data_IF_820361322586
#
_entry.id   IF_820361322586
#
_cell.length_a   1.000
_cell.length_b   1.000
_cell.length_c   1.000
_cell.angle_alpha   90.00
_cell.angle_beta   90.00
_cell.angle_gamma   90.00
#
_symmetry.space_group_name_H-M   'P 1'
#
loop_
_entity.id
_entity.type
_entity.pdbx_description
1 polymer ?
#
# COMPACT_ATOMS: atom_id res chain seq x y z
N UNK A 1 -57.65 30.44 33.90
CA UNK A 1 -58.62 29.27 33.27
C UNK A 1 -57.76 27.72 33.70
N UNK A 2 -58.36 27.56 32.72
CA UNK A 2 -57.59 25.81 32.60
C UNK A 2 -56.83 25.72 30.77
N UNK A 3 -55.80 24.94 30.86
CA UNK A 3 -55.18 24.45 29.44
C UNK A 3 -55.68 23.33 29.75
N UNK A 4 -56.27 23.07 27.97
CA UNK A 4 -56.21 21.43 27.56
C UNK A 4 -55.89 21.42 26.57
N UNK A 5 -54.45 20.18 26.33
CA UNK A 5 -53.88 19.71 25.21
C UNK A 5 -54.80 18.51 24.33
N UNK A 6 -54.42 18.67 23.40
CA UNK A 6 -55.18 17.75 22.41
C UNK A 6 -54.01 17.06 21.36
N UNK A 7 -54.14 15.93 20.57
CA UNK A 7 -53.31 15.18 19.98
C UNK A 7 -52.31 14.42 20.71
N UNK A 8 -50.97 14.39 20.16
CA UNK A 8 -49.78 13.44 20.65
C UNK A 8 -49.02 14.05 22.03
N UNK A 9 -49.54 15.61 22.31
CA UNK A 9 -48.97 16.25 23.26
C UNK A 9 -49.31 16.32 24.64
N UNK A 10 -48.87 16.29 25.58
CA UNK A 10 -49.48 16.28 26.82
C UNK A 10 -48.25 16.79 27.85
N UNK A 11 -49.09 17.70 28.62
CA UNK A 11 -48.13 18.64 29.68
C UNK A 11 -49.21 18.32 31.31
N UNK A 12 -48.41 18.79 32.14
CA UNK A 12 -48.57 18.66 33.39
C UNK A 12 -49.68 20.03 34.38
N UNK A 13 -49.19 20.74 33.33
CA UNK A 13 -49.36 22.26 33.42
C UNK A 13 -50.59 22.42 32.68
N UNK A 14 -51.86 22.40 33.80
CA UNK A 14 -52.97 22.50 32.95
C UNK A 14 -53.71 23.91 33.96
N UNK A 15 -53.09 24.82 34.32
CA UNK A 15 -53.45 26.02 34.84
C UNK A 15 -53.40 27.33 33.76
N UNK A 16 -53.72 28.30 33.40
CA UNK A 16 -53.73 29.22 32.61
C UNK A 16 -54.20 30.24 33.19
N UNK A 17 -53.14 31.38 33.76
CA UNK A 17 -53.38 32.35 34.33
C UNK A 17 -53.13 33.86 33.26
N UNK A 18 -53.45 34.88 33.59
CA UNK A 18 -53.99 35.98 32.81
C UNK A 18 -52.43 36.51 32.32
N UNK A 19 -52.04 36.84 30.31
CA UNK A 19 -50.98 36.89 30.40
C UNK A 19 -50.34 36.07 29.95
N UNK A 20 -48.51 35.97 29.79
CA UNK A 20 -47.37 34.57 28.91
C UNK A 20 -47.53 33.22 30.31
N UNK A 21 -48.28 32.19 29.28
CA UNK A 21 -48.13 30.95 30.36
C UNK A 21 -47.05 30.37 29.68
N UNK A 22 -46.09 29.48 30.10
CA UNK A 22 -45.20 28.73 30.07
C UNK A 22 -45.55 27.42 30.22
N UNK A 23 -45.27 26.59 29.30
CA UNK A 23 -45.75 25.59 28.89
C UNK A 23 -44.72 24.36 28.59
N UNK A 24 -44.27 23.37 29.65
CA UNK A 24 -42.98 22.37 29.64
C UNK A 24 -43.72 20.77 29.24
N UNK A 25 -43.68 20.10 28.13
CA UNK A 25 -44.45 18.98 27.70
C UNK A 25 -44.09 17.77 28.36
N UNK A 26 -44.74 16.78 28.78
CA UNK A 26 -44.22 15.68 29.17
C UNK A 26 -42.92 15.08 28.57
N UNK A 27 -42.38 13.96 28.89
CA UNK A 27 -41.37 13.53 27.92
C UNK A 27 -42.07 12.49 27.28
N UNK A 28 -41.98 12.89 25.72
CA UNK A 28 -41.86 12.44 24.32
C UNK A 28 -41.56 11.33 24.15
N UNK A 29 -41.86 10.73 23.45
CA UNK A 29 -41.00 9.06 22.68
C UNK A 29 -40.43 10.09 21.70
N UNK A 30 -39.75 8.89 20.80
CA UNK A 30 -39.33 9.13 19.84
C UNK A 30 -40.33 9.27 18.79
N UNK A 31 -40.59 10.09 17.60
CA UNK A 31 -41.82 10.13 16.46
C UNK A 31 -41.91 11.82 15.95
N UNK A 32 -42.88 11.42 15.48
CA UNK A 32 -42.75 12.78 14.27
C UNK A 32 -44.22 13.58 15.50
N UNK A 33 -44.55 14.54 15.89
CA UNK A 33 -45.42 15.59 16.51
C UNK A 33 -45.62 16.51 15.43
N UNK A 34 -47.08 16.09 14.35
CA UNK A 34 -47.72 17.47 14.13
C UNK A 34 -48.98 18.16 14.39
N UNK A 35 -49.74 16.83 15.33
CA UNK A 35 -50.85 17.30 16.11
C UNK A 35 -51.80 17.92 16.79
N UNK A 36 -50.02 18.69 17.62
CA UNK A 36 -49.95 19.01 19.11
C UNK A 36 -50.80 20.05 19.51
N UNK A 37 -52.26 20.36 19.72
CA UNK A 37 -52.91 21.08 20.37
C UNK A 37 -53.35 21.66 21.31
N UNK A 38 -53.26 23.24 21.72
CA UNK A 38 -53.60 24.00 23.35
C UNK A 38 -54.41 24.55 23.27
N UNK A 39 -55.88 24.30 23.98
CA UNK A 39 -56.58 25.19 24.47
C UNK A 39 -56.82 26.13 25.66
N UNK A 40 -57.23 26.92 25.87
CA UNK A 40 -57.68 27.59 27.07
C UNK A 40 -59.05 27.50 27.40
N UNK A 41 -59.43 27.65 28.45
CA UNK A 41 -60.75 27.62 29.04
C UNK A 41 -60.74 28.62 29.91
N UNK A 42 -61.68 29.52 30.23
CA UNK A 42 -61.80 30.67 30.96
C UNK A 42 -62.23 30.26 31.96
N UNK A 43 -62.71 31.14 33.51
CA UNK A 43 -63.35 30.76 34.70
C UNK A 43 -64.82 30.64 34.13
N UNK A 44 -65.28 31.11 33.39
CA UNK A 44 -66.73 31.13 32.75
C UNK A 44 -67.61 30.00 31.96
N UNK A 45 -66.33 28.72 31.74
CA UNK A 45 -66.51 27.97 30.83
C UNK A 45 -66.11 28.13 29.07
N UNK A 46 -65.89 29.41 28.64
CA UNK A 46 -65.56 29.47 27.50
C UNK A 46 -64.47 29.23 26.75
N UNK A 47 -64.31 28.29 25.54
CA UNK A 47 -63.41 27.84 24.93
C UNK A 47 -62.18 28.69 24.13
N UNK A 48 -61.04 28.76 24.22
CA UNK A 48 -60.55 29.30 23.12
C UNK A 48 -60.57 28.57 21.70
N UNK A 49 -60.04 29.39 20.83
CA UNK A 49 -59.49 28.51 19.39
C UNK A 49 -58.47 27.75 19.59
N UNK A 50 -58.23 26.49 18.75
CA UNK A 50 -57.08 25.83 19.62
C UNK A 50 -55.92 26.84 19.04
N UNK A 51 -54.70 26.23 19.50
CA UNK A 51 -53.42 26.97 18.93
C UNK A 51 -52.61 25.63 18.92
N UNK A 52 -52.23 25.73 17.29
CA UNK A 52 -51.44 24.12 17.29
C UNK A 52 -49.70 25.08 17.36
N UNK A 53 -49.16 23.94 17.43
CA UNK A 53 -47.80 23.74 17.50
C UNK A 53 -47.05 23.29 16.70
N UNK A 54 -45.92 24.02 15.82
CA UNK A 54 -45.34 24.14 14.89
C UNK A 54 -44.74 22.07 14.60
N UNK A 55 -45.21 21.28 13.95
CA UNK A 55 -44.37 20.54 13.59
C UNK A 55 -42.64 20.12 13.88
N UNK A 56 -42.76 19.16 14.87
CA UNK A 56 -41.35 18.93 15.37
C UNK A 56 -41.27 17.25 15.43
N UNK A 57 -40.27 16.98 15.26
CA UNK A 57 -39.57 14.96 15.38
C UNK A 57 -38.28 15.04 17.37
N UNK A 58 -38.72 14.10 17.34
CA UNK A 58 -37.83 13.90 17.94
C UNK A 58 -37.63 12.46 17.79
N UNK A 59 -36.08 12.46 18.06
CA UNK A 59 -34.73 11.20 17.44
C UNK A 59 -34.05 11.22 18.71
N UNK A 60 -33.76 10.14 19.42
CA UNK A 60 -32.67 9.59 20.31
C UNK A 60 -32.12 8.12 20.23
N UNK A 61 -32.13 7.89 18.95
CA UNK A 61 -32.05 6.35 18.25
C UNK A 61 -30.24 6.79 17.75
N UNK A 62 -29.73 6.11 18.15
CA UNK A 62 -28.05 6.28 17.73
C UNK A 62 -28.15 5.70 16.48
N UNK A 63 -27.30 6.10 15.27
CA UNK A 63 -26.86 5.69 14.26
C UNK A 63 -26.18 4.28 14.09
N UNK A 64 -26.04 3.16 13.53
CA UNK A 64 -25.13 1.92 12.76
C UNK A 64 -24.53 2.40 11.81
N UNK A 65 -23.37 1.65 11.40
CA UNK A 65 -23.02 1.59 10.53
C UNK A 65 -23.11 0.08 9.72
N UNK A 66 -23.97 -0.28 9.09
CA UNK A 66 -24.26 -1.28 8.27
C UNK A 66 -23.28 -2.25 7.45
N UNK A 67 -22.53 -1.25 6.87
CA UNK A 67 -21.29 -1.59 5.85
C UNK A 67 -20.23 -0.51 6.19
N UNK A 68 -18.93 -1.49 6.20
CA UNK A 68 -17.59 -0.67 6.02
C UNK A 68 -16.77 -1.89 5.82
N UNK A 69 -16.12 -1.06 4.73
CA UNK A 69 -15.40 -2.19 3.47
C UNK A 69 -13.93 -0.71 2.75
N UNK A 70 -12.81 -1.63 3.05
CA UNK A 70 -11.93 -0.85 3.29
C UNK A 70 -10.63 -1.36 1.65
N UNK A 71 -10.67 -0.85 0.27
CA UNK A 71 -9.26 -1.34 -0.58
C UNK A 71 -8.63 -0.43 -0.84
N UNK A 72 -7.39 -0.56 -1.62
CA UNK A 72 -6.59 0.24 -2.41
C UNK A 72 -6.95 0.37 -3.91
N UNK A 73 -6.33 1.37 -4.69
CA UNK A 73 -6.54 1.57 -5.96
C UNK A 73 -5.15 1.03 -6.25
N UNK A 74 -4.36 -0.07 -5.62
CA UNK A 74 -3.04 -0.72 -5.91
C UNK A 74 -4.01 -1.87 -7.43
N UNK A 75 -2.86 -2.37 -7.80
CA UNK A 75 -3.17 -3.53 -8.81
C UNK A 75 -3.16 -5.01 -7.97
N UNK A 76 -3.15 -5.06 -6.52
CA UNK A 76 -3.05 -5.84 -5.57
C UNK A 76 -4.23 -5.20 -4.54
N UNK A 77 -5.66 -4.94 -4.44
CA UNK A 77 -6.37 -3.83 -3.99
C UNK A 77 -6.18 -4.27 -2.54
N UNK A 78 -5.40 -5.44 -1.73
CA UNK A 78 -5.60 -5.70 -0.18
C UNK A 78 -3.71 -4.80 -0.03
N UNK A 79 -2.73 -4.32 -0.79
CA UNK A 79 -2.18 -3.76 -0.74
C UNK A 79 -1.67 -2.12 -1.35
N UNK A 80 -1.00 -1.45 -0.23
CA UNK A 80 -0.86 -0.42 -0.69
C UNK A 80 0.41 0.15 -0.80
N UNK A 81 1.05 1.06 -1.30
CA UNK A 81 2.50 1.59 -1.52
C UNK A 81 2.02 2.84 -1.49
N UNK A 82 3.52 3.92 -1.50
CA UNK A 82 3.45 5.33 -1.26
C UNK A 82 3.00 5.90 -2.97
N UNK A 83 1.85 7.05 -2.23
CA UNK A 83 0.81 7.14 -3.97
C UNK A 83 -0.31 6.24 -3.97
N UNK A 84 -0.59 4.97 -3.45
CA UNK A 84 -1.83 4.80 -3.31
C UNK A 84 -2.61 5.20 -3.06
N UNK A 85 -3.46 5.32 -3.43
CA UNK A 85 -5.18 5.73 -2.74
C UNK A 85 -6.44 4.53 -2.28
N UNK A 86 -5.98 4.57 -0.54
CA UNK A 86 -7.27 3.65 -0.19
C UNK A 86 -8.22 4.25 0.24
N UNK A 87 -9.42 3.28 0.01
CA UNK A 87 -10.86 4.12 0.00
C UNK A 87 -11.46 3.32 1.00
N UNK A 88 -12.18 3.86 2.25
CA UNK A 88 -13.36 3.31 2.96
C UNK A 88 -14.89 3.43 2.63
N UNK A 89 -15.19 2.35 2.09
CA UNK A 89 -16.48 2.60 1.38
C UNK A 89 -17.40 2.76 2.76
N UNK A 90 -18.30 3.27 3.16
CA UNK A 90 -19.60 3.28 4.52
C UNK A 90 -20.70 3.46 4.37
N UNK A 91 -21.76 2.60 4.87
CA UNK A 91 -22.75 2.83 4.45
C UNK A 91 -23.17 3.03 6.29
N UNK A 92 -24.44 3.64 6.47
CA UNK A 92 -24.74 3.98 7.65
C UNK A 92 -26.35 3.59 8.03
N UNK A 93 -27.15 3.28 9.02
CA UNK A 93 -28.50 2.74 9.04
C UNK A 93 -29.34 4.13 8.38
N UNK A 94 -28.92 5.34 8.54
CA UNK A 94 -29.79 6.57 8.52
C UNK A 94 -28.79 7.70 7.84
N UNK A 95 -29.13 8.76 7.76
CA UNK A 95 -27.98 9.99 7.09
C UNK A 95 -27.70 10.53 8.46
N UNK A 96 -26.34 10.50 7.83
CA UNK A 96 -25.66 11.01 9.35
C UNK A 96 -24.69 12.35 8.88
N UNK A 97 -24.42 13.34 10.25
CA UNK A 97 -23.39 14.12 9.66
C UNK A 97 -21.98 13.78 9.02
N UNK A 98 -21.21 14.30 8.51
CA UNK A 98 -19.87 14.16 7.83
C UNK A 98 -18.92 13.68 8.81
N UNK A 99 -18.70 12.16 8.60
CA UNK A 99 -18.47 11.16 9.78
C UNK A 99 -16.35 11.98 9.73
N UNK A 100 -16.34 11.69 10.90
CA UNK A 100 -14.58 11.88 11.47
C UNK A 100 -13.75 10.57 11.02
N UNK A 101 -13.14 10.46 9.92
CA UNK A 101 -12.37 9.43 9.74
C UNK A 101 -11.04 9.47 9.73
N UNK A 102 -10.21 8.58 9.84
CA UNK A 102 -8.84 8.43 9.90
C UNK A 102 -8.65 6.96 9.36
N UNK A 103 -7.11 7.20 8.11
CA UNK A 103 -6.86 6.18 7.74
C UNK A 103 -5.40 6.12 8.16
N UNK A 104 -4.79 4.93 8.46
CA UNK A 104 -3.42 4.70 8.94
C UNK A 104 -2.97 5.92 9.49
N UNK A 105 -4.13 6.58 10.97
CA UNK A 105 -3.86 7.70 12.15
C UNK A 105 -3.63 8.68 11.13
N UNK A 106 -3.73 8.74 10.10
CA UNK A 106 -3.77 10.44 8.92
C UNK A 106 -5.59 10.84 8.92
N UNK A 107 -5.69 12.02 8.98
CA UNK A 107 -7.43 12.66 8.73
C UNK A 107 -7.81 12.22 7.37
N UNK A 108 -8.54 11.00 7.07
CA UNK A 108 -9.33 11.09 5.43
C UNK A 108 -9.88 12.37 5.12
N UNK A 109 -9.87 12.65 3.62
CA UNK A 109 -10.87 13.15 3.00
C UNK A 109 -12.31 12.16 2.53
N UNK A 110 -13.07 12.64 3.06
CA UNK A 110 -14.86 11.95 3.57
C UNK A 110 -15.68 13.01 2.39
N UNK A 111 -16.36 12.17 1.88
CA UNK A 111 -17.30 12.76 0.50
C UNK A 111 -18.93 11.62 0.54
N UNK A 112 -19.72 11.96 0.40
CA UNK A 112 -21.05 11.67 0.53
C UNK A 112 -21.92 12.41 -0.72
N UNK A 113 -23.11 11.91 -1.02
CA UNK A 113 -23.94 12.62 -2.04
C UNK A 113 -25.32 12.60 -1.23
N UNK A 114 -26.09 11.57 -0.23
CA UNK A 114 -27.39 11.27 0.16
C UNK A 114 -26.87 11.44 1.61
N UNK A 115 -25.74 11.59 2.50
CA UNK A 115 -25.43 11.22 3.67
C UNK A 115 -25.13 10.10 4.62
N UNK A 116 -25.75 8.97 3.81
CA UNK A 116 -25.68 7.32 3.84
C UNK A 116 -24.90 7.02 3.75
N UNK A 117 -24.63 6.92 2.00
CA UNK A 117 -23.28 6.19 1.55
C UNK A 117 -21.93 7.57 1.61
N UNK A 118 -20.83 7.05 2.01
CA UNK A 118 -19.74 7.49 2.30
C UNK A 118 -18.25 7.09 1.62
N UNK A 119 -17.73 7.75 1.02
CA UNK A 119 -16.37 7.16 0.45
C UNK A 119 -15.35 8.56 1.56
N UNK A 120 -14.22 7.59 2.33
CA UNK A 120 -13.06 8.32 3.09
C UNK A 120 -12.04 7.72 2.14
N UNK A 121 -11.20 8.86 1.56
CA UNK A 121 -9.96 8.59 1.32
C UNK A 121 -8.44 9.00 1.61
N UNK A 122 -7.93 8.22 1.67
CA UNK A 122 -6.55 8.60 2.14
C UNK A 122 -5.10 8.35 0.84
N UNK A 123 -4.46 8.95 0.45
CA UNK A 123 -3.10 8.79 0.22
C UNK A 123 -2.19 8.21 0.73
N UNK A 124 -1.67 7.08 0.46
CA UNK A 124 -0.31 6.73 1.70
C UNK A 124 0.99 7.82 0.81
N UNK A 125 1.68 8.23 2.46
CA UNK A 125 3.20 8.68 2.07
C UNK A 125 3.98 8.19 2.63
N UNK A 126 5.12 8.30 2.15
CA UNK A 126 6.64 8.01 2.33
C UNK A 126 6.61 8.23 4.16
N UNK A 127 6.34 8.58 4.71
CA UNK A 127 6.03 8.61 6.12
C UNK A 127 5.30 7.75 6.86
N UNK A 128 4.54 7.08 6.05
CA UNK A 128 3.55 6.64 6.79
C UNK A 128 3.96 4.97 7.11
N UNK A 129 3.73 3.85 8.64
CA UNK A 129 4.50 3.44 9.00
C UNK A 129 3.82 2.04 8.21
N UNK A 130 4.63 1.06 7.63
CA UNK A 130 4.32 -0.52 6.44
C UNK A 130 3.41 -1.20 7.97
N UNK A 131 2.76 -2.12 7.48
CA UNK A 131 2.05 -3.49 8.26
C UNK A 131 0.30 -3.10 7.28
N UNK A 132 0.11 -3.75 8.53
CA UNK A 132 -1.42 -3.77 8.77
C UNK A 132 -1.77 -1.66 9.02
N UNK A 133 -2.89 -1.30 7.65
CA UNK A 133 -3.46 0.26 7.79
C UNK A 133 -4.62 0.06 8.83
N UNK A 134 -4.55 0.95 9.89
CA UNK A 134 -5.51 0.74 11.04
C UNK A 134 -6.85 2.02 9.96
N UNK A 135 -7.96 1.86 10.94
CA UNK A 135 -9.11 2.94 10.68
C UNK A 135 -9.58 3.23 11.99
N UNK A 136 -10.35 4.63 12.03
CA UNK A 136 -11.04 4.59 13.18
C UNK A 136 -12.22 5.85 12.44
N UNK A 137 -13.29 5.55 12.73
CA UNK A 137 -14.77 6.08 12.12
C UNK A 137 -15.75 6.62 12.96
N UNK A 138 -15.69 8.03 13.57
CA UNK A 138 -16.06 8.56 14.80
C UNK A 138 -17.63 9.56 13.65
N UNK A 139 -18.88 9.03 14.04
CA UNK A 139 -20.25 9.43 13.49
C UNK A 139 -20.94 9.89 14.39
N UNK A 140 -21.89 10.18 13.60
CA UNK A 140 -23.74 10.92 14.76
C UNK A 140 -24.84 11.30 14.22
N UNK A 141 -25.59 11.17 14.22
CA UNK A 141 -26.82 11.29 13.32
C UNK A 141 -26.66 12.94 13.17
N UNK A 142 -28.24 13.28 12.29
CA UNK A 142 -28.68 14.54 12.36
C UNK A 142 -29.16 15.07 13.50
N UNK A 143 -30.04 14.33 14.43
CA UNK A 143 -30.36 15.10 15.28
C UNK A 143 -28.88 15.23 17.00
N UNK A 144 -28.18 14.72 16.52
CA UNK A 144 -26.71 15.02 17.38
C UNK A 144 -27.04 13.55 18.58
N UNK A 145 -27.24 12.21 18.15
CA UNK A 145 -27.66 11.68 18.52
C UNK A 145 -25.88 10.55 17.89
N UNK A 146 -24.54 10.13 18.85
CA UNK A 146 -23.26 9.73 18.48
C UNK A 146 -23.55 8.10 18.44
N UNK A 147 -22.98 7.49 17.33
CA UNK A 147 -22.97 6.36 16.89
C UNK A 147 -21.57 5.86 17.78
N UNK A 148 -21.14 4.59 17.93
CA UNK A 148 -20.33 4.05 18.33
C UNK A 148 -19.23 3.75 17.80
N UNK A 149 -18.08 4.52 17.98
CA UNK A 149 -16.91 4.49 17.00
C UNK A 149 -16.76 3.16 15.86
N UNK A 150 -16.31 3.05 15.08
CA UNK A 150 -15.78 2.04 14.22
C UNK A 150 -13.92 2.07 14.06
N UNK A 151 -13.59 0.52 14.51
CA UNK A 151 -12.19 0.60 14.24
C UNK A 151 -11.82 -0.18 12.68
N UNK A 152 -12.50 -1.58 12.75
CA UNK A 152 -12.36 -2.51 11.86
C UNK A 152 -13.95 -2.67 10.72
N UNK A 153 -13.53 -3.47 9.87
CA UNK A 153 -14.39 -3.51 8.51
C UNK A 153 -15.82 -4.89 9.16
N UNK A 154 -16.54 -4.47 8.53
CA UNK A 154 -17.43 -5.03 8.94
C UNK A 154 -17.75 -6.75 7.60
N UNK A 155 -16.85 -6.13 6.89
CA UNK A 155 -16.66 -7.74 5.89
C UNK A 155 -15.05 -8.39 6.00
N UNK A 156 -14.42 -7.94 7.38
CA UNK A 156 -13.19 -8.91 6.91
C UNK A 156 -11.96 -7.80 6.34
N UNK A 157 -12.80 -7.50 5.34
CA UNK A 157 -11.26 -6.77 4.41
C UNK A 157 -10.57 -5.77 5.27
N UNK A 158 -8.84 -6.08 4.82
CA UNK A 158 -8.03 -5.30 5.00
C UNK A 158 -7.04 -4.63 4.00
N UNK A 159 -6.11 -3.57 3.94
CA UNK A 159 -5.25 -3.31 3.52
C UNK A 159 -3.61 -3.41 4.29
N UNK A 160 -2.46 -3.51 3.44
CA UNK A 160 -1.55 -3.70 4.12
C UNK A 160 -0.68 -3.02 3.16
N UNK A 161 -0.11 -1.90 3.68
CA UNK A 161 1.00 -0.95 3.64
C UNK A 161 2.35 -1.59 3.44
N UNK A 162 2.80 -1.26 1.90
CA UNK A 162 4.29 -1.97 1.63
C UNK A 162 5.06 -0.91 0.82
N UNK A 163 6.19 -1.37 1.02
CA UNK A 163 7.20 -0.22 0.08
C UNK A 163 7.49 -0.64 -1.21
N UNK A 164 6.66 -1.11 -2.41
CA UNK A 164 6.71 -1.14 -3.58
C UNK A 164 6.90 0.19 -4.61
N UNK A 165 7.53 1.55 -4.03
CA UNK A 165 6.88 2.44 -4.54
C UNK A 165 7.83 3.73 -5.05
N UNK A 166 9.59 3.50 -4.68
CA UNK A 166 9.92 4.72 -5.70
C UNK A 166 10.65 3.76 -6.10
N UNK A 167 10.82 4.01 -7.66
CA UNK A 167 11.99 2.95 -8.74
C UNK A 167 13.12 4.49 -8.46
N UNK A 168 14.37 4.10 -7.90
CA UNK A 168 15.42 4.88 -7.53
C UNK A 168 16.26 4.50 -9.18
N UNK A 169 15.59 5.76 -9.79
CA UNK A 169 16.09 5.58 -11.50
C UNK A 169 17.42 6.64 -11.41
N UNK A 170 18.44 5.88 -11.76
CA UNK A 170 19.55 6.51 -12.04
C UNK A 170 19.96 6.85 -13.37
N UNK A 171 19.86 7.65 -13.94
CA UNK A 171 20.19 7.94 -15.46
C UNK A 171 21.90 8.35 -15.66
N UNK A 172 22.72 7.05 -16.07
CA UNK A 172 23.52 7.90 -16.74
C UNK A 172 23.59 8.49 -17.69
N UNK A 173 24.14 10.28 -18.12
CA UNK A 173 24.03 10.74 -19.18
C UNK A 173 25.58 10.78 -20.15
N UNK A 174 26.39 9.88 -19.15
CA UNK A 174 27.72 10.02 -20.04
C UNK A 174 28.17 8.82 -21.28
N UNK A 175 27.22 9.14 -21.52
CA UNK A 175 27.80 8.78 -23.52
C UNK A 175 29.66 8.72 -23.95
N UNK A 176 29.74 7.61 -23.22
CA UNK A 176 31.35 7.61 -23.99
C UNK A 176 31.43 6.34 -24.72
N UNK A 177 30.58 6.20 -26.02
CA UNK A 177 30.82 5.22 -26.56
C UNK A 177 31.86 4.12 -26.90
N UNK A 178 32.11 2.99 -25.93
CA UNK A 178 32.88 2.00 -26.17
C UNK A 178 32.46 0.72 -26.07
N UNK A 179 32.13 -0.06 -27.97
CA UNK A 179 31.70 -0.97 -28.18
C UNK A 179 32.84 -2.06 -27.67
N UNK A 180 32.85 -2.91 -26.64
CA UNK A 180 34.34 -3.70 -26.05
C UNK A 180 33.29 -5.38 -26.09
N UNK A 181 33.70 -5.64 -26.86
CA UNK A 181 34.31 -7.09 -27.98
C UNK A 181 35.52 -7.35 -26.41
N UNK A 182 35.26 -8.68 -25.81
CA UNK A 182 36.35 -9.21 -24.96
C UNK A 182 38.19 -8.60 -25.66
N UNK A 183 38.56 -7.15 -24.50
CA UNK A 183 39.69 -6.76 -24.56
C UNK A 183 40.22 -6.23 -23.23
N UNK A 184 40.60 -6.78 -22.65
CA UNK A 184 41.36 -6.61 -21.57
C UNK A 184 42.13 -5.26 -21.67
N UNK A 185 42.02 -3.66 -21.34
CA UNK A 185 42.01 -2.79 -21.07
C UNK A 185 41.24 -1.44 -20.61
N UNK A 186 42.08 -1.14 -19.75
CA UNK A 186 40.86 -0.34 -18.80
C UNK A 186 40.99 0.92 -19.38
N UNK A 187 39.33 1.51 -18.97
CA UNK A 187 39.01 2.77 -18.96
C UNK A 187 38.04 3.39 -17.72
N UNK A 188 38.45 3.68 -16.51
CA UNK A 188 38.11 4.85 -15.81
C UNK A 188 37.08 5.55 -15.51
N UNK A 189 35.71 5.61 -15.43
CA UNK A 189 34.97 6.17 -15.48
C UNK A 189 34.94 7.14 -13.90
N UNK A 190 35.89 7.83 -13.39
CA UNK A 190 35.64 8.06 -12.05
C UNK A 190 34.62 9.51 -12.03
N UNK A 191 33.29 9.17 -12.00
CA UNK A 191 32.38 10.27 -11.68
C UNK A 191 31.66 9.79 -10.27
N UNK A 192 32.02 10.82 -9.46
CA UNK A 192 31.77 11.15 -8.02
C UNK A 192 32.00 10.32 -7.16
N UNK A 193 32.29 10.74 -5.29
CA UNK A 193 32.91 9.69 -4.29
C UNK A 193 31.80 8.41 -4.07
N UNK A 194 33.12 7.74 -3.33
CA UNK A 194 32.52 6.30 -3.29
C UNK A 194 31.13 6.62 -1.94
N UNK A 195 30.28 5.94 -2.20
CA UNK A 195 29.03 6.27 -1.65
C UNK A 195 28.03 4.65 -1.45
N UNK A 196 27.12 5.12 -0.08
CA UNK A 196 25.86 3.82 0.10
C UNK A 196 24.35 4.37 -0.66
N UNK A 197 24.27 3.58 -1.40
CA UNK A 197 22.77 3.17 -1.86
C UNK A 197 22.16 2.17 -0.95
N UNK A 198 21.31 2.48 -0.13
CA UNK A 198 20.55 1.49 0.53
C UNK A 198 19.43 1.30 -0.06
N UNK A 199 18.59 0.33 -0.60
CA UNK A 199 17.07 0.58 -1.85
C UNK A 199 16.26 -0.09 -0.86
N UNK A 200 16.29 -0.62 0.73
CA UNK A 200 15.54 -1.72 1.22
C UNK A 200 14.72 -2.04 0.20
N UNK A 201 13.15 -2.64 -0.06
CA UNK A 201 12.27 -3.40 -0.59
C UNK A 201 11.90 -2.42 -2.05
N UNK A 202 12.46 -1.39 -2.10
CA UNK A 202 11.92 -0.76 -3.67
C UNK A 202 12.86 -1.18 -4.65
N UNK A 203 12.04 -1.62 -5.98
CA UNK A 203 13.09 -1.32 -7.03
C UNK A 203 13.50 -0.67 -7.53
N UNK A 204 14.98 -0.73 -8.00
CA UNK A 204 16.24 0.11 -8.84
C UNK A 204 16.61 -0.39 -9.83
N UNK A 205 16.26 0.60 -10.64
CA UNK A 205 16.58 0.20 -12.56
C UNK A 205 17.83 1.37 -12.46
N UNK A 206 18.64 0.81 -12.93
CA UNK A 206 19.64 1.29 -14.22
C UNK A 206 19.56 1.51 -15.53
N UNK A 207 19.27 2.61 -16.22
CA UNK A 207 19.45 2.99 -17.16
C UNK A 207 20.23 3.65 -17.89
N UNK A 208 20.91 2.71 -18.49
CA UNK A 208 22.44 2.70 -19.12
C UNK A 208 22.02 2.32 -20.68
N UNK A 209 22.76 2.65 -21.53
CA UNK A 209 23.02 2.28 -22.97
C UNK A 209 24.26 1.18 -22.79
N UNK A 210 25.27 0.90 -21.87
CA UNK A 210 26.37 0.78 -22.16
C UNK A 210 26.11 -0.12 -20.65
N UNK A 211 27.18 -1.54 -20.31
CA UNK A 211 27.18 -2.20 -19.04
C UNK A 211 27.90 -0.98 -18.16
N UNK A 212 27.33 -1.65 -16.77
CA UNK A 212 27.88 -0.24 -15.69
C UNK A 212 29.12 -0.93 -14.73
N UNK A 213 29.88 -0.37 -14.32
CA UNK A 213 31.19 -0.63 -13.63
C UNK A 213 30.81 -0.09 -12.23
N UNK A 214 30.66 -0.72 -11.18
CA UNK A 214 30.18 -0.10 -10.25
C UNK A 214 31.91 -0.35 -9.34
N UNK A 215 32.71 0.81 -8.91
CA UNK A 215 33.90 0.93 -8.65
C UNK A 215 34.00 0.47 -6.89
N UNK A 216 35.44 0.60 -6.59
CA UNK A 216 35.71 0.51 -5.08
C UNK A 216 35.32 1.64 -4.02
N UNK A 217 34.84 1.29 -2.94
CA UNK A 217 34.39 2.17 -2.15
C UNK A 217 32.77 2.53 -2.41
N UNK A 218 32.32 2.41 -3.31
CA UNK A 218 30.52 1.87 -3.55
C UNK A 218 29.80 0.91 -2.86
N UNK A 219 28.90 1.58 -1.67
CA UNK A 219 28.18 0.21 -1.02
C UNK A 219 26.57 0.24 -1.42
N UNK A 220 26.55 -0.76 -1.68
CA UNK A 220 25.13 -1.04 -2.28
C UNK A 220 24.18 -2.22 -1.44
N UNK A 221 23.07 -1.94 -0.86
CA UNK A 221 22.49 -2.61 0.09
C UNK A 221 20.79 -2.95 -0.44
N UNK A 222 20.00 -4.04 -0.29
CA UNK A 222 18.95 -4.41 -1.00
C UNK A 222 18.01 -5.68 0.84
N UNK A 223 16.76 -5.24 0.66
CA UNK A 223 15.98 -6.03 1.48
C UNK A 223 14.94 -6.57 0.90
N UNK A 224 14.74 -6.20 -0.47
CA UNK A 224 13.53 -6.93 -1.02
C UNK A 224 13.81 -6.30 -2.46
N UNK A 225 12.83 -6.17 -3.68
CA UNK A 225 12.43 -5.64 -4.97
C UNK A 225 13.17 -6.34 -5.74
N UNK A 226 13.22 -5.45 -6.86
CA UNK A 226 13.97 -5.73 -7.87
C UNK A 226 15.07 -4.76 -8.48
N UNK A 227 16.45 -5.27 -8.55
CA UNK A 227 17.38 -4.25 -9.36
C UNK A 227 17.92 -4.61 -10.65
N UNK A 228 17.83 -4.16 -11.65
CA UNK A 228 17.79 -4.16 -13.15
C UNK A 228 19.14 -2.90 -13.39
N UNK A 229 19.98 -4.06 -14.20
CA UNK A 229 20.84 -3.88 -15.10
C UNK A 229 20.64 -4.54 -16.52
N UNK A 230 19.70 -3.33 -17.04
CA UNK A 230 19.41 -3.70 -18.57
C UNK A 230 20.41 -3.92 -19.80
N UNK A 231 21.74 -3.26 -19.53
CA UNK A 231 22.31 -3.84 -20.36
C UNK A 231 24.22 -4.58 -19.52
N UNK A 232 23.38 -4.52 -18.27
CA UNK A 232 24.49 -5.86 -17.72
C UNK A 232 25.38 -5.20 -16.78
N UNK A 233 26.39 -5.43 -15.96
CA UNK A 233 26.99 -4.59 -15.38
C UNK A 233 28.32 -5.25 -14.54
N UNK A 234 29.47 -4.37 -14.10
CA UNK A 234 30.50 -5.04 -13.26
C UNK A 234 30.80 -4.91 -11.87
N UNK A 235 31.26 -5.38 -10.61
CA UNK A 235 31.95 -4.97 -9.61
C UNK A 235 33.38 -5.01 -10.07
N UNK A 236 33.80 -3.60 -9.68
CA UNK A 236 35.13 -3.95 -9.27
C UNK A 236 35.82 -3.07 -8.00
N UNK A 237 35.72 -4.13 -6.97
CA UNK A 237 35.88 -4.02 -5.79
C UNK A 237 34.85 -2.68 -4.94
N UNK A 238 33.18 -2.97 -4.81
CA UNK A 238 32.43 -2.09 -4.79
C UNK A 238 31.81 -3.03 -3.57
N UNK A 239 31.33 -3.17 -2.48
CA UNK A 239 30.45 -4.30 -1.71
C UNK A 239 29.32 -4.00 -2.21
N UNK A 240 28.23 -5.32 -2.49
CA UNK A 240 27.26 -5.27 -3.02
C UNK A 240 26.81 -5.99 -2.00
N UNK A 241 25.09 -5.84 -0.85
CA UNK A 241 24.41 -6.76 0.08
C UNK A 241 23.14 -6.81 -0.63
N UNK A 242 22.63 -7.90 -1.27
CA UNK A 242 21.23 -8.35 -1.83
C UNK A 242 20.47 -9.14 -0.60
N UNK A 243 19.58 -8.90 0.03
CA UNK A 243 18.51 -9.64 0.82
C UNK A 243 17.46 -9.89 0.13
N UNK A 244 16.23 -10.80 -0.32
CA UNK A 244 15.37 -11.27 -0.85
C UNK A 244 14.78 -10.20 -2.05
N UNK A 245 15.77 -10.23 -2.79
CA UNK A 245 16.06 -9.01 -3.46
C UNK A 245 16.09 -10.28 -5.12
N UNK A 246 15.62 -9.80 -6.22
CA UNK A 246 15.21 -10.37 -7.36
C UNK A 246 16.84 -9.28 -8.17
N UNK A 247 17.47 -10.11 -8.53
CA UNK A 247 18.41 -9.61 -9.63
C UNK A 247 18.00 -9.56 -10.92
N UNK A 248 17.66 -8.59 -11.53
CA UNK A 248 17.46 -8.77 -13.12
C UNK A 248 18.45 -7.89 -14.29
N UNK A 249 19.13 -9.05 -14.86
CA UNK A 249 20.37 -8.95 -15.69
C UNK A 249 19.85 -9.13 -17.13
N UNK A 250 20.94 -7.88 -18.29
CA UNK A 250 20.92 -7.71 -19.51
C UNK A 250 21.92 -9.36 -20.16
N UNK A 251 23.12 -8.31 -20.70
CA UNK A 251 23.82 -8.80 -21.51
C UNK A 251 25.07 -9.82 -20.54
N UNK A 252 25.47 -8.95 -19.47
CA UNK A 252 26.89 -9.29 -18.81
C UNK A 252 26.85 -8.77 -17.59
N UNK A 253 27.17 -10.13 -16.77
CA UNK A 253 27.09 -10.01 -15.23
C UNK A 253 28.80 -10.17 -14.80
N UNK A 254 29.70 -9.39 -14.47
CA UNK A 254 31.32 -9.80 -13.97
C UNK A 254 30.98 -9.56 -12.84
N UNK A 255 31.92 -10.13 -11.82
CA UNK A 255 32.09 -9.96 -10.15
C UNK A 255 33.56 -9.83 -10.13
N UNK A 256 34.41 -9.16 -9.68
CA UNK A 256 36.05 -9.13 -9.74
C UNK A 256 36.27 -9.11 -7.98
N UNK A 257 35.65 -10.00 -7.25
CA UNK A 257 36.08 -10.32 -5.95
C UNK A 257 35.60 -11.21 -4.74
N UNK A 258 35.18 -10.75 -3.55
CA UNK A 258 34.37 -11.50 -2.75
C UNK A 258 32.99 -10.86 -2.08
N UNK A 259 33.00 -9.23 -2.66
CA UNK A 259 32.37 -8.20 -2.84
C UNK A 259 30.59 -8.26 -3.18
N UNK A 260 29.91 -9.35 -3.14
CA UNK A 260 28.69 -9.30 -3.30
C UNK A 260 28.32 -10.66 -2.34
N UNK A 261 27.28 -10.15 -1.79
CA UNK A 261 26.67 -11.29 -0.95
C UNK A 261 25.17 -11.31 -1.40
N UNK A 262 24.59 -12.38 -1.30
CA UNK A 262 23.38 -13.12 -1.62
C UNK A 262 22.95 -13.42 -0.13
N UNK A 263 21.67 -13.43 0.31
CA UNK A 263 20.87 -14.10 1.01
C UNK A 263 19.21 -13.72 1.11
N UNK A 264 18.80 -14.68 1.62
CA UNK A 264 17.52 -14.73 2.15
C UNK A 264 16.55 -15.00 0.62
N UNK A 265 16.46 -15.77 0.01
CA UNK A 265 15.50 -15.79 -1.43
C UNK A 265 15.86 -14.84 -2.34
N UNK A 266 16.76 -14.38 -2.51
CA UNK A 266 17.45 -13.44 -3.58
C UNK A 266 17.54 -14.38 -5.07
N UNK A 267 16.95 -13.98 -5.93
CA UNK A 267 16.32 -15.08 -7.21
C UNK A 267 17.59 -14.21 -8.70
N UNK A 268 17.35 -14.72 -9.41
CA UNK A 268 18.69 -14.22 -10.65
C UNK A 268 17.47 -13.77 -12.00
N UNK A 269 17.13 -13.31 -12.29
CA UNK A 269 16.36 -12.81 -13.68
C UNK A 269 17.10 -12.76 -15.10
N UNK A 270 16.72 -13.19 -16.18
CA UNK A 270 17.53 -12.70 -17.58
C UNK A 270 16.54 -11.88 -18.31
N UNK A 271 17.02 -10.44 -18.55
CA UNK A 271 16.73 -9.57 -19.97
C UNK A 271 17.02 -9.61 -20.77
N UNK A 272 18.02 -10.58 -20.87
CA UNK A 272 18.99 -10.81 -22.46
C UNK A 272 19.66 -11.94 -21.96
N UNK A 273 20.36 -12.45 -23.08
CA UNK A 273 20.97 -13.88 -23.30
C UNK A 273 22.19 -13.40 -22.16
N UNK A 274 22.45 -14.04 -20.87
CA UNK A 274 23.68 -13.31 -20.18
C UNK A 274 25.05 -14.38 -20.21
N UNK A 275 25.48 -13.12 -20.14
CA UNK A 275 26.77 -13.80 -19.98
C UNK A 275 27.30 -13.79 -18.34
N UNK A 276 27.75 -14.35 -17.35
CA UNK A 276 28.21 -14.28 -15.94
C UNK A 276 29.58 -14.49 -15.70
N UNK A 277 30.58 -13.49 -15.30
CA UNK A 277 31.86 -14.57 -15.17
C UNK A 277 32.26 -13.85 -13.44
N UNK A 278 32.73 -14.58 -12.91
CA UNK A 278 33.02 -14.32 -11.06
C UNK A 278 34.36 -14.97 -10.82
N UNK A 279 35.12 -14.37 -9.82
CA UNK A 279 36.14 -15.14 -9.35
C UNK A 279 35.72 -15.38 -7.95
N UNK A 280 34.60 -15.32 -7.42
CA UNK A 280 34.28 -15.93 -6.44
C UNK A 280 32.89 -16.63 -6.62
N UNK A 281 32.62 -17.20 -5.07
CA UNK A 281 30.74 -17.66 -5.47
C UNK A 281 29.69 -16.61 -5.66
N UNK A 282 28.70 -17.08 -6.34
CA UNK A 282 28.03 -16.28 -6.71
C UNK A 282 26.69 -17.14 -6.19
N UNK A 283 25.57 -17.28 -5.35
CA UNK A 283 24.14 -17.44 -5.23
C UNK A 283 22.67 -17.08 -5.31
N UNK A 284 22.26 -17.92 -6.10
CA UNK A 284 20.54 -17.56 -6.18
C UNK A 284 20.02 -18.65 -5.58
N UNK A 285 18.84 -17.98 -4.70
CA UNK A 285 17.83 -19.05 -4.40
C UNK A 285 16.68 -19.20 -5.64
N UNK A 286 16.94 -18.28 -6.28
CA UNK A 286 15.73 -18.99 -7.60
C UNK A 286 16.37 -18.47 -9.28
N UNK A 287 15.61 -18.69 -10.25
CA UNK A 287 16.53 -18.67 -11.32
C UNK A 287 15.01 -18.49 -12.25
N UNK A 288 15.01 -17.36 -13.23
CA UNK A 288 13.92 -17.68 -13.96
C UNK A 288 14.61 -16.89 -15.63
N UNK A 289 14.42 -18.02 -16.65
CA UNK A 289 15.37 -18.07 -17.34
C UNK A 289 14.94 -17.21 -19.04
N UNK A 290 13.51 -17.53 -18.81
CA UNK A 290 12.35 -16.24 -19.46
C UNK A 290 12.72 -16.81 -21.00
N UNK A 291 12.94 -18.27 -21.62
CA UNK A 291 13.85 -18.43 -22.93
C UNK A 291 14.56 -17.84 -23.56
N UNK A 292 15.66 -17.22 -22.53
CA UNK A 292 17.31 -16.46 -22.17
C UNK A 292 17.94 -17.36 -22.32
N UNK A 293 19.74 -17.42 -22.36
CA UNK A 293 20.80 -18.16 -22.47
C UNK A 293 21.70 -17.50 -21.29
N UNK A 294 21.95 -18.63 -20.60
CA UNK A 294 23.29 -18.18 -19.32
C UNK A 294 24.25 -18.71 -19.91
N UNK A 295 25.16 -18.21 -20.20
CA UNK A 295 26.55 -18.31 -20.41
C UNK A 295 27.38 -17.70 -18.93
N UNK A 296 28.07 -19.08 -19.02
CA UNK A 296 28.68 -18.69 -17.76
C UNK A 296 30.71 -18.93 -17.98
N UNK A 297 31.37 -17.55 -17.96
CA UNK A 297 33.03 -17.16 -18.40
C UNK A 297 33.41 -17.37 -17.21
N UNK A 298 34.75 -17.91 -17.54
CA UNK A 298 36.15 -17.50 -16.97
C UNK A 298 37.28 -17.26 -17.94
N UNK A 299 37.80 -15.89 -17.13
CA UNK A 299 38.82 -14.91 -17.95
C UNK A 299 40.01 -14.95 -17.10
N UNK A 300 40.57 -15.84 -16.37
CA UNK A 300 41.54 -15.81 -15.37
C UNK A 300 42.11 -16.62 -15.00
N UNK A 301 43.41 -16.58 -16.36
CA UNK A 301 45.15 -17.77 -16.09
C UNK A 301 44.75 -19.06 -15.33
N UNK A 302 43.33 -20.15 -16.02
CA UNK A 302 43.56 -21.50 -15.82
C UNK A 302 43.53 -22.19 -14.63
N UNK A 303 42.85 -21.71 -13.47
CA UNK A 303 41.88 -22.19 -12.22
C UNK A 303 40.78 -21.41 -12.10
N UNK A 304 40.15 -22.26 -12.06
CA UNK A 304 38.05 -22.26 -12.19
C UNK A 304 38.36 -22.32 -10.64
N UNK A 305 37.82 -21.01 -9.92
CA UNK A 305 37.00 -21.46 -8.80
C UNK A 305 35.72 -20.57 -8.71
N UNK A 306 34.97 -21.32 -9.74
CA UNK A 306 33.71 -20.78 -9.42
C UNK A 306 33.17 -21.43 -8.05
N UNK A 307 32.18 -20.36 -7.47
CA UNK A 307 32.01 -20.91 -5.87
C UNK A 307 30.92 -21.90 -6.46
N UNK A 308 30.17 -22.61 -5.40
CA UNK A 308 28.82 -23.31 -5.96
C UNK A 308 27.89 -22.44 -6.04
N UNK A 309 27.25 -22.52 -7.72
CA UNK A 309 26.01 -21.89 -7.93
C UNK A 309 24.95 -23.05 -7.48
N UNK A 310 24.16 -22.93 -6.35
CA UNK A 310 23.07 -23.54 -5.46
C UNK A 310 22.02 -22.77 -6.22
N UNK A 311 20.80 -23.64 -7.66
CA UNK A 311 19.39 -22.99 -7.73
C UNK A 311 18.53 -23.73 -7.14
N UNK A 312 18.19 -23.46 -5.61
CA UNK A 312 16.97 -24.78 -5.06
C UNK A 312 15.65 -24.17 -5.71
N UNK A 313 15.44 -24.27 -7.22
CA UNK A 313 14.30 -24.42 -7.91
C UNK A 313 14.35 -26.19 -8.67
N UNK A 314 13.63 -26.83 -8.03
CA UNK A 314 13.42 -28.37 -8.81
C UNK A 314 13.59 -28.56 -9.72
N UNK A 315 13.62 -27.31 -11.67
CA UNK A 315 14.05 -27.44 -12.23
C UNK A 315 14.77 -26.62 -13.16
N UNK A 316 15.93 -27.09 -13.78
CA UNK A 316 16.28 -25.87 -15.21
C UNK A 316 15.69 -26.28 -16.42
N UNK A 317 14.59 -25.52 -16.58
CA UNK A 317 13.75 -25.88 -17.67
C UNK A 317 14.73 -24.97 -18.98
N UNK A 318 15.64 -25.62 -19.94
CA UNK A 318 16.23 -25.36 -21.08
C UNK A 318 15.39 -24.79 -22.62
N UNK A 319 14.52 -24.11 -22.69
CA UNK A 319 13.50 -24.25 -23.88
C UNK A 319 14.60 -23.43 -25.55
N UNK A 320 15.61 -24.11 -25.46
CA UNK A 320 16.77 -23.84 -26.69
C UNK A 320 17.72 -23.59 -26.24
N UNK A 321 18.53 -23.35 -27.59
CA UNK A 321 19.73 -22.86 -26.82
C UNK A 321 21.07 -23.79 -26.79
N UNK A 322 22.05 -23.45 -26.40
CA UNK A 322 23.63 -23.74 -26.08
C UNK A 322 23.81 -23.74 -24.30
N UNK A 323 23.34 -24.76 -23.67
CA UNK A 323 23.88 -24.96 -21.97
C UNK A 323 25.37 -25.10 -21.80
N UNK A 324 26.55 -24.28 -21.42
CA UNK A 324 27.81 -24.88 -21.45
C UNK A 324 28.07 -24.21 -19.96
N UNK A 325 28.17 -25.65 -19.35
CA UNK A 325 28.21 -25.59 -18.08
C UNK A 325 29.62 -26.56 -17.92
N UNK A 326 31.11 -24.99 -17.80
CA UNK A 326 32.69 -24.85 -17.18
C UNK A 326 32.57 -25.73 -15.84
N UNK A 327 31.82 -26.90 -15.55
CA UNK A 327 31.74 -26.91 -13.89
C UNK A 327 30.53 -27.47 -13.40
N UNK A 328 30.50 -27.71 -11.98
CA UNK A 328 29.67 -27.68 -11.27
C UNK A 328 28.38 -29.13 -10.98
N UNK A 329 28.02 -29.63 -9.80
CA UNK A 329 27.12 -30.75 -9.65
C UNK A 329 25.90 -30.49 -9.00
N UNK A 330 24.95 -31.21 -9.86
CA UNK A 330 23.22 -31.10 -9.70
C UNK A 330 22.96 -31.58 -8.32
N UNK A 331 22.10 -31.50 -7.94
CA UNK A 331 21.81 -32.03 -6.24
C UNK A 331 20.72 -32.89 -6.66
N UNK A 332 21.06 -33.97 -5.35
CA UNK A 332 20.74 -35.22 -5.46
C UNK A 332 19.10 -35.27 -6.12
N UNK A 333 18.33 -35.03 -7.05
CA UNK A 333 17.02 -34.90 -7.62
C UNK A 333 17.62 -33.70 -8.40
N UNK A 334 18.18 -33.55 -9.02
CA UNK A 334 18.51 -32.10 -10.25
C UNK A 334 18.43 -33.03 -11.37
N UNK A 335 18.18 -32.58 -12.12
CA UNK A 335 17.79 -33.17 -14.00
C UNK A 335 18.12 -31.76 -14.90
N UNK A 336 19.68 -32.33 -15.41
CA UNK A 336 19.84 -31.10 -16.65
C UNK A 336 19.27 -31.93 -17.70
N UNK A 337 18.22 -31.54 -18.79
CA UNK A 337 18.05 -31.98 -19.87
C UNK A 337 18.38 -30.94 -20.73
N UNK A 338 19.07 -31.82 -21.59
CA UNK A 338 19.68 -31.10 -22.46
C UNK A 338 18.78 -31.43 -24.48
N UNK A 339 17.78 -30.76 -24.56
CA UNK A 339 16.91 -31.05 -25.57
C UNK A 339 17.83 -30.51 -27.06
#
# INVERSE_FOLDING_TARGET
GTISYGGSCSSSNTLATAGNNTITLNSLSEGTYSNCLIRVIDSAGNLSSYLSMSSFSIDITAPTLDTVHIASNNSVSTLANTGDIITLYITSTEAIQTPSVSIAGQAATVTSSDGITWAATYTMADSDSQGPVSLNIGFMDLAGNAGIAATSTTNGSAVTSTTNGSAVQVVDTSAGGGTNTCSSGGGTNTGSPPGTLATQAADFTVISADAIDITSGTTISSTGGTFTFADGFSINGATISLQDTTLAVGETFSNTGDNLTMSGGTGLKLLSDLSLSSNSAVTFDSYQPNGLNLVLCDNSTGNISLGTITLDSENIEVLGGTLSLAGGSVGANGLIEVG
#
